data_IF_842761690042
#
_entry.id   IF_842761690042
#
_cell.length_a   1.000
_cell.length_b   1.000
_cell.length_c   1.000
_cell.angle_alpha   90.00
_cell.angle_beta   90.00
_cell.angle_gamma   90.00
#
_symmetry.space_group_name_H-M   'P 1'
#
loop_
_entity.id
_entity.type
_entity.pdbx_description
1 polymer ?
#
# COMPACT_ATOMS: atom_id res chain seq x y z
N UNK A 1 -1.41 -7.17 -12.98
CA UNK A 1 -2.99 -6.28 -12.57
C UNK A 1 -2.23 -5.24 -13.87
N UNK A 2 -4.06 -5.00 -14.39
CA UNK A 2 -3.63 -3.63 -14.91
C UNK A 2 -4.17 -2.62 -14.46
N UNK A 3 -3.52 -1.43 -14.83
CA UNK A 3 -3.89 -0.20 -13.97
C UNK A 3 -5.12 0.47 -13.26
N UNK A 4 -6.50 -0.28 -14.39
CA UNK A 4 -7.47 -0.41 -13.80
C UNK A 4 -7.83 -0.56 -12.63
N UNK A 5 -7.49 -2.19 -12.57
CA UNK A 5 -7.58 -2.92 -10.87
C UNK A 5 -6.73 -2.24 -10.25
N UNK A 6 -5.93 -1.39 -10.15
CA UNK A 6 -4.82 -1.09 -8.97
C UNK A 6 -6.40 0.17 -8.12
N UNK A 7 -6.27 0.91 -9.42
CA UNK A 7 -7.16 2.18 -9.23
C UNK A 7 -8.71 1.91 -8.61
N UNK A 8 -8.96 1.00 -9.24
CA UNK A 8 -10.11 0.14 -8.03
C UNK A 8 -9.97 -0.27 -6.98
N UNK A 9 -8.85 -1.46 -6.31
CA UNK A 9 -8.64 -1.82 -4.92
C UNK A 9 -8.18 -0.22 -4.27
N UNK A 10 -7.12 0.55 -5.24
CA UNK A 10 -6.98 1.81 -3.94
C UNK A 10 -8.32 2.77 -3.64
N UNK A 11 -8.89 2.60 -4.95
CA UNK A 11 -10.60 3.39 -4.88
C UNK A 11 -10.72 2.72 -3.30
N UNK A 12 -11.45 1.08 -3.50
CA UNK A 12 -12.22 0.84 -2.40
C UNK A 12 -11.13 0.53 -1.27
N UNK A 13 -10.14 0.76 -0.43
CA UNK A 13 -9.50 1.05 0.42
C UNK A 13 -9.64 2.37 1.03
N UNK A 14 -9.25 3.56 0.11
CA UNK A 14 -9.32 4.94 0.13
C UNK A 14 -11.15 5.11 0.90
N UNK A 15 -11.97 4.51 0.59
CA UNK A 15 -13.26 4.76 1.04
C UNK A 15 -13.46 3.72 2.28
N UNK A 16 -12.74 3.13 2.19
CA UNK A 16 -12.56 2.05 4.39
C UNK A 16 -13.69 1.16 3.40
N UNK A 17 -13.73 0.60 2.56
CA UNK A 17 -14.34 -0.39 2.27
C UNK A 17 -13.83 -1.81 2.19
N UNK A 18 -12.32 -1.57 2.09
CA UNK A 18 -10.99 -2.30 2.05
C UNK A 18 -10.44 -2.00 3.50
N UNK A 19 -10.64 -3.11 4.36
CA UNK A 19 -9.62 -2.60 5.48
C UNK A 19 -8.44 -2.83 5.36
N UNK A 20 -8.30 -3.89 4.59
CA UNK A 20 -6.70 -4.49 4.66
C UNK A 20 -5.99 -4.36 3.13
N UNK A 21 -4.92 -3.82 2.89
CA UNK A 21 -4.12 -4.09 1.79
C UNK A 21 -2.89 -4.25 1.86
N UNK A 22 -3.15 -5.37 0.93
CA UNK A 22 -1.48 -6.32 1.16
C UNK A 22 -1.34 -6.02 -0.66
N UNK A 23 -0.10 -5.33 -0.84
CA UNK A 23 1.14 -5.06 -1.80
C UNK A 23 2.35 -5.20 -1.89
N UNK A 24 3.26 -5.00 -2.75
CA UNK A 24 4.41 -5.08 -2.65
C UNK A 24 5.15 -3.69 -2.87
N UNK A 25 6.32 -3.55 -3.05
CA UNK A 25 6.69 -2.60 -3.09
C UNK A 25 6.32 -1.31 -4.04
N UNK A 26 6.11 -1.81 -5.20
CA UNK A 26 5.44 -1.26 -6.22
C UNK A 26 4.78 -0.15 -6.07
N UNK A 27 3.56 -0.68 -4.88
CA UNK A 27 2.50 0.16 -4.32
C UNK A 27 2.88 1.11 -3.28
N UNK A 28 4.08 0.72 -2.56
CA UNK A 28 4.02 1.77 -1.21
C UNK A 28 4.56 3.34 -1.50
N UNK A 29 5.02 3.39 -2.68
CA UNK A 29 5.57 4.82 -3.23
C UNK A 29 3.77 5.44 -3.58
N UNK A 30 3.75 6.55 -3.45
CA UNK A 30 2.69 7.30 -3.23
C UNK A 30 1.14 7.04 -2.95
N UNK A 31 1.72 6.42 -2.03
CA UNK A 31 -0.06 6.07 -1.46
C UNK A 31 -0.14 6.58 -0.21
N UNK A 32 -1.19 8.14 -0.45
CA UNK A 32 -1.27 8.97 0.45
C UNK A 32 -2.74 8.75 0.97
N UNK A 33 -2.79 7.88 2.24
CA UNK A 33 -3.87 7.47 2.46
C UNK A 33 -4.26 7.88 4.91
N UNK A 34 -5.11 9.04 4.64
CA UNK A 34 -4.62 9.83 6.19
C UNK A 34 -4.90 8.49 7.14
N UNK A 35 -5.88 7.56 7.18
CA UNK A 35 -6.64 7.12 8.05
C UNK A 35 -5.61 5.61 8.14
N UNK A 36 -4.39 5.16 7.51
CA UNK A 36 -3.59 3.93 8.04
C UNK A 36 -3.25 4.12 9.60
N UNK A 37 -3.29 3.25 10.70
CA UNK A 37 -2.96 3.13 11.52
C UNK A 37 -1.63 2.46 11.71
N UNK A 38 -1.74 0.95 11.08
CA UNK A 38 -0.49 0.10 11.35
C UNK A 38 0.07 -0.16 9.61
N UNK A 39 1.47 -0.18 9.48
CA UNK A 39 2.29 -1.10 8.40
C UNK A 39 2.73 -2.30 9.12
N UNK A 40 2.34 -3.40 8.23
CA UNK A 40 2.93 -4.45 8.48
C UNK A 40 3.97 -4.82 7.60
N UNK A 41 5.50 -4.77 7.71
CA UNK A 41 6.13 -5.44 6.88
C UNK A 41 6.57 -6.90 7.41
N UNK A 42 5.54 -7.57 6.28
CA UNK A 42 6.25 -9.15 5.98
C UNK A 42 7.20 -9.69 5.70
N UNK A 43 8.31 -8.80 4.88
CA UNK A 43 9.43 -9.79 4.10
C UNK A 43 9.96 -8.44 4.36
N UNK A 44 11.20 -8.64 5.10
CA UNK A 44 12.30 -7.58 5.36
C UNK A 44 12.53 -6.79 3.71
N UNK A 45 12.68 -5.54 4.01
CA UNK A 45 12.97 -4.84 2.49
C UNK A 45 14.74 -5.08 2.31
N UNK A 46 14.93 -5.28 1.43
CA UNK A 46 16.59 -5.54 1.06
C UNK A 46 17.56 -3.88 1.31
N UNK A 47 16.66 -2.76 1.29
CA UNK A 47 17.51 -1.69 1.50
C UNK A 47 16.69 -0.73 2.69
N UNK A 48 17.63 0.47 2.68
CA UNK A 48 17.06 1.34 3.94
C UNK A 48 15.91 2.17 3.20
N UNK A 49 15.80 2.64 2.10
CA UNK A 49 15.18 4.15 1.39
C UNK A 49 13.47 2.80 1.01
N UNK A 50 13.95 1.64 0.92
CA UNK A 50 12.05 0.77 1.03
C UNK A 50 11.54 0.53 1.67
N UNK A 51 12.35 0.77 3.44
CA UNK A 51 12.40 0.87 4.84
C UNK A 51 11.47 1.91 5.24
N UNK A 52 12.01 2.92 4.46
CA UNK A 52 11.38 4.31 4.77
C UNK A 52 9.86 4.28 4.00
N UNK A 53 10.38 4.31 3.14
CA UNK A 53 8.99 4.76 2.42
C UNK A 53 7.77 3.44 2.12
N UNK A 54 8.13 2.56 3.19
CA UNK A 54 7.08 1.40 3.09
C UNK A 54 6.04 2.22 4.60
#
# INVERSE_FOLDING_TARGET
MEQIERDNIMTAFRSGSSRILISTDLLSRGIDVQQISLVINFDLPTNLESYIHR
#
